data_IF_991165010036
#
_entry.id   IF_991165010036
#
_cell.length_a   1.000
_cell.length_b   1.000
_cell.length_c   1.000
_cell.angle_alpha   90.00
_cell.angle_beta   90.00
_cell.angle_gamma   90.00
#
_symmetry.space_group_name_H-M   'P 1'
#
loop_
_entity.id
_entity.type
_entity.pdbx_description
1 polymer ?
#
# COMPACT_ATOMS: atom_id res chain seq x y z
N UNK A 1 -5.84 1.27 20.19
CA UNK A 1 -7.17 1.37 20.37
C UNK A 1 -7.24 2.76 21.67
N UNK A 2 -7.24 3.64 21.59
CA UNK A 2 -6.94 5.11 22.19
C UNK A 2 -8.23 5.85 22.28
N UNK A 3 -9.06 5.33 21.50
CA UNK A 3 -10.76 5.96 21.31
C UNK A 3 -11.20 4.66 21.19
N UNK A 4 -12.86 4.65 22.08
CA UNK A 4 -13.69 2.95 21.85
C UNK A 4 -14.78 3.26 20.65
N UNK A 5 -14.09 3.91 19.63
CA UNK A 5 -14.56 4.06 18.15
C UNK A 5 -15.38 2.98 17.58
N UNK A 6 -14.51 1.30 18.23
CA UNK A 6 -15.69 0.36 17.57
C UNK A 6 -16.71 0.04 18.07
N UNK A 7 -17.12 0.87 19.42
CA UNK A 7 -18.62 0.74 19.89
C UNK A 7 -19.61 1.67 18.50
N UNK A 8 -18.87 2.60 17.91
CA UNK A 8 -20.44 3.16 17.16
C UNK A 8 -19.99 1.94 15.48
N UNK A 9 -21.20 2.14 14.83
CA UNK A 9 -21.17 1.81 13.39
C UNK A 9 -20.15 2.20 12.28
N UNK A 10 -20.17 3.27 12.39
CA UNK A 10 -18.58 3.95 12.00
C UNK A 10 -17.64 3.05 11.93
N UNK A 11 -17.23 2.84 13.49
CA UNK A 11 -15.48 2.54 13.69
C UNK A 11 -15.88 0.87 13.50
N UNK A 12 -16.73 0.75 14.06
CA UNK A 12 -17.36 -1.24 13.49
C UNK A 12 -16.92 -1.33 11.87
N UNK A 13 -17.67 -0.60 11.28
CA UNK A 13 -17.17 -0.62 9.73
C UNK A 13 -15.98 -0.45 9.15
N UNK A 14 -15.15 0.64 9.67
CA UNK A 14 -13.78 0.82 9.44
C UNK A 14 -12.74 -0.47 10.04
N UNK A 15 -13.65 -1.00 11.03
CA UNK A 15 -12.63 -2.50 11.54
C UNK A 15 -13.11 -3.73 10.47
N UNK A 16 -14.29 -3.48 9.71
CA UNK A 16 -14.43 -4.63 8.76
C UNK A 16 -13.93 -4.04 7.86
N UNK A 17 -13.76 -2.89 7.05
CA UNK A 17 -12.99 -2.36 5.67
C UNK A 17 -11.23 -2.80 6.06
N UNK A 18 -11.05 -2.94 7.27
CA UNK A 18 -9.45 -3.24 7.35
C UNK A 18 -9.33 -4.90 7.48
N UNK A 19 -10.26 -5.56 8.08
CA UNK A 19 -10.60 -7.29 8.06
C UNK A 19 -10.45 -7.90 6.66
N UNK A 20 -11.33 -7.19 6.02
CA UNK A 20 -11.29 -7.69 4.19
C UNK A 20 -10.14 -8.05 3.75
N UNK A 21 -9.34 -7.19 4.19
CA UNK A 21 -7.84 -7.25 3.45
C UNK A 21 -6.65 -8.08 3.94
N UNK A 22 -7.02 -8.76 5.53
CA UNK A 22 -5.97 -9.11 6.20
C UNK A 22 -6.22 -11.16 6.02
N UNK A 23 -5.31 -11.72 5.90
CA UNK A 23 -5.33 -13.38 5.67
C UNK A 23 -6.33 -13.56 4.96
N UNK A 24 -7.14 -14.39 5.10
CA UNK A 24 -8.47 -15.16 4.32
C UNK A 24 -9.47 -13.75 3.77
N UNK A 25 -9.46 -12.50 4.21
CA UNK A 25 -10.54 -11.89 4.41
C UNK A 25 -11.61 -11.81 5.19
N UNK A 26 -13.25 -11.83 4.73
CA UNK A 26 -14.12 -12.08 5.65
C UNK A 26 -14.62 -12.96 5.55
N UNK A 27 -15.54 -13.91 6.53
CA UNK A 27 -16.25 -14.60 6.44
C UNK A 27 -17.58 -14.31 5.91
N UNK A 28 -18.25 -15.43 5.27
CA UNK A 28 -19.40 -15.25 4.35
C UNK A 28 -20.51 -14.42 5.10
N UNK A 29 -20.36 -14.97 6.55
CA UNK A 29 -21.73 -14.05 7.05
C UNK A 29 -21.44 -12.56 7.13
N UNK A 30 -19.84 -12.49 7.62
CA UNK A 30 -19.98 -10.85 7.80
C UNK A 30 -19.83 -9.86 6.02
N UNK A 31 -19.54 -11.05 5.24
CA UNK A 31 -19.80 -9.99 4.17
C UNK A 31 -21.91 -9.79 3.79
N UNK A 32 -22.17 -10.25 4.14
CA UNK A 32 -23.99 -10.52 4.00
C UNK A 32 -23.98 -9.40 5.18
N UNK A 33 -23.54 -9.38 6.63
CA UNK A 33 -23.75 -8.42 7.32
C UNK A 33 -23.44 -7.25 6.57
N UNK A 34 -21.93 -6.81 6.00
CA UNK A 34 -21.77 -5.34 5.93
C UNK A 34 -21.29 -5.81 4.38
N UNK A 35 -22.28 -5.12 3.02
CA UNK A 35 -22.46 -5.40 1.72
C UNK A 35 -21.57 -4.48 1.61
N UNK A 36 -21.70 -3.64 1.83
CA UNK A 36 -20.82 -2.32 1.71
C UNK A 36 -19.84 -1.91 1.93
N UNK A 37 -18.58 -2.87 2.17
CA UNK A 37 -17.06 -3.13 2.78
C UNK A 37 -16.48 -3.30 1.79
N UNK A 38 -15.96 -2.03 1.67
CA UNK A 38 -14.60 -1.31 1.02
C UNK A 38 -13.44 -1.69 1.29
N UNK A 39 -12.84 -3.18 1.15
CA UNK A 39 -11.44 -3.24 1.17
C UNK A 39 -10.72 -2.13 1.24
N UNK A 40 -9.82 -1.54 1.91
CA UNK A 40 -9.13 -0.66 1.97
C UNK A 40 -7.85 -1.11 1.56
N UNK A 41 -7.35 -0.79 0.67
CA UNK A 41 -5.92 -1.74 0.00
C UNK A 41 -4.58 -0.78 1.68
N UNK A 42 -4.03 -2.06 2.33
CA UNK A 42 -3.26 -1.51 3.01
C UNK A 42 -1.92 -2.45 3.09
N UNK A 43 -2.01 -2.65 2.07
CA UNK A 43 -0.41 -2.94 1.49
C UNK A 43 0.69 -2.36 1.49
N UNK A 44 0.22 -1.34 1.13
CA UNK A 44 1.60 -0.18 1.05
C UNK A 44 1.64 0.36 2.57
N UNK A 45 0.87 -0.05 3.74
CA UNK A 45 1.10 0.67 5.09
C UNK A 45 2.04 -0.80 5.59
N UNK A 46 1.73 -1.66 4.96
CA UNK A 46 3.00 -2.51 5.66
C UNK A 46 4.25 -2.54 4.98
N UNK A 47 4.66 -2.88 3.71
CA UNK A 47 5.42 -3.35 2.79
C UNK A 47 5.65 -2.24 1.86
N UNK A 48 4.88 -1.02 1.72
CA UNK A 48 5.51 0.01 1.32
C UNK A 48 6.54 1.12 1.49
N UNK A 49 7.32 1.31 0.85
CA UNK A 49 8.64 2.31 1.15
C UNK A 49 8.79 3.61 0.60
N UNK A 50 8.33 4.75 0.93
CA UNK A 50 8.73 6.30 0.32
C UNK A 50 10.02 6.71 0.60
N UNK A 51 10.99 6.87 -0.07
CA UNK A 51 12.76 6.89 0.23
C UNK A 51 12.96 8.00 -0.64
N UNK A 52 13.65 8.88 -0.69
CA UNK A 52 14.58 9.74 -1.11
C UNK A 52 16.00 9.29 -1.07
N UNK A 53 16.16 8.96 -2.45
CA UNK A 53 17.71 8.56 -2.81
C UNK A 53 18.85 9.99 -2.81
N UNK A 54 19.46 9.79 -2.34
CA UNK A 54 20.66 10.79 -2.84
C UNK A 54 22.23 10.16 -2.66
N UNK A 55 23.05 11.00 -3.93
CA UNK A 55 24.08 10.62 -4.20
C UNK A 55 25.41 11.75 -3.61
N UNK A 56 25.79 11.28 -2.99
CA UNK A 56 27.16 11.95 -2.95
C UNK A 56 26.46 13.57 -2.00
N UNK A 57 25.00 13.90 -1.09
CA UNK A 57 24.05 14.72 -0.70
C UNK A 57 24.03 15.12 -1.55
N UNK A 58 23.52 14.83 -3.08
CA UNK A 58 23.08 15.52 -3.76
C UNK A 58 21.56 14.81 -4.14
N UNK A 59 20.60 15.79 -4.26
CA UNK A 59 19.64 14.92 -4.49
C UNK A 59 19.44 14.09 -5.77
N UNK A 60 18.98 12.55 -5.58
CA UNK A 60 19.00 11.87 -7.03
C UNK A 60 17.81 11.47 -7.56
N UNK A 61 16.87 11.14 -6.74
CA UNK A 61 15.16 10.68 -7.25
C UNK A 61 14.56 10.29 -5.88
N UNK A 62 13.02 10.63 -6.20
CA UNK A 62 12.12 10.36 -5.10
C UNK A 62 12.27 8.61 -5.66
N UNK A 63 12.02 7.55 -4.78
CA UNK A 63 11.16 6.45 -5.23
C UNK A 63 10.30 5.94 -3.89
N UNK A 64 9.52 5.50 -4.68
CA UNK A 64 7.96 4.23 -4.24
C UNK A 64 8.55 3.17 -4.41
N UNK A 65 8.39 2.15 -3.55
CA UNK A 65 8.79 1.04 -3.90
C UNK A 65 8.02 -0.21 -2.50
N UNK A 66 7.38 -0.99 -3.16
CA UNK A 66 6.70 -2.20 -2.37
C UNK A 66 7.79 -3.81 -2.58
N UNK A 67 8.29 -4.45 -1.72
CA UNK A 67 9.13 -5.72 -1.89
C UNK A 67 8.23 -6.57 -1.35
N UNK A 68 8.45 -7.85 -1.88
CA UNK A 68 7.78 -8.53 -1.17
C UNK A 68 8.48 -10.18 -2.15
N UNK A 69 8.00 -11.38 -1.33
CA UNK A 69 8.28 -12.72 -1.59
C UNK A 69 8.33 -12.65 -3.09
N UNK A 70 9.19 -13.74 -3.88
CA UNK A 70 8.98 -13.92 -5.29
C UNK A 70 7.67 -14.17 -5.62
N UNK A 71 7.50 -15.56 -4.86
CA UNK A 71 6.03 -16.13 -5.02
C UNK A 71 4.99 -14.97 -4.86
N UNK A 72 5.19 -14.05 -4.78
CA UNK A 72 4.14 -13.15 -4.89
C UNK A 72 4.36 -12.27 -6.15
N UNK A 73 5.14 -12.35 -7.22
CA UNK A 73 5.68 -11.87 -8.32
C UNK A 73 4.05 -11.59 -8.99
N UNK A 74 3.02 -12.28 -9.18
CA UNK A 74 1.63 -12.26 -9.95
C UNK A 74 1.56 -10.85 -9.43
N UNK A 75 1.31 -10.65 -7.64
CA UNK A 75 0.39 -9.43 -6.96
C UNK A 75 1.17 -8.35 -7.57
N UNK A 76 2.58 -8.69 -7.68
CA UNK A 76 3.39 -6.76 -8.21
C UNK A 76 3.14 -6.90 -8.60
N UNK A 77 2.98 -7.76 -10.18
CA UNK A 77 2.64 -7.48 -11.59
C UNK A 77 1.49 -6.94 -11.82
N UNK A 78 0.22 -7.11 -10.85
CA UNK A 78 -1.00 -6.36 -11.14
C UNK A 78 -1.14 -5.52 -10.60
N UNK A 79 -0.18 -4.73 -9.66
CA UNK A 79 0.22 -4.04 -9.12
C UNK A 79 0.87 -2.85 -9.67
N UNK A 80 1.55 -3.08 -10.60
CA UNK A 80 2.37 -2.52 -11.88
C UNK A 80 0.81 -1.90 -13.11
N UNK A 81 0.15 -3.50 -13.14
CA UNK A 81 -0.80 -2.65 -13.93
C UNK A 81 -1.94 -2.49 -13.87
N UNK A 82 -2.36 -2.42 -12.16
CA UNK A 82 -3.15 -0.90 -11.65
C UNK A 82 -2.87 0.37 -11.97
N UNK A 83 -1.40 0.78 -11.61
CA UNK A 83 -1.09 2.14 -11.38
C UNK A 83 -0.89 2.33 -13.42
N UNK A 84 -0.88 1.39 -13.48
CA UNK A 84 -0.11 1.74 -15.28
C UNK A 84 1.62 2.20 -15.49
N UNK A 85 2.02 2.28 -13.87
CA UNK A 85 3.51 2.74 -13.81
C UNK A 85 4.46 2.10 -13.35
N UNK A 86 6.22 2.32 -13.48
CA UNK A 86 6.94 1.60 -12.97
C UNK A 86 6.91 0.12 -13.12
N UNK A 87 7.81 -0.24 -12.32
CA UNK A 87 8.57 -1.45 -12.85
C UNK A 87 8.56 -2.65 -11.96
N UNK A 88 8.92 -3.85 -11.92
CA UNK A 88 8.67 -4.80 -11.42
C UNK A 88 10.39 -5.69 -11.60
N UNK A 89 11.12 -5.61 -9.94
CA UNK A 89 12.66 -6.39 -10.21
C UNK A 89 12.81 -7.36 -9.67
N UNK A 90 12.85 -8.42 -10.07
CA UNK A 90 13.62 -9.52 -9.51
C UNK A 90 14.89 -9.67 -8.58
N UNK A 91 14.92 -9.57 -7.10
CA UNK A 91 15.99 -9.91 -6.20
C UNK A 91 16.40 -11.30 -6.33
N UNK A 92 17.03 -11.96 -7.57
CA UNK A 92 17.36 -13.53 -6.85
C UNK A 92 17.75 -14.06 -5.74
N UNK A 93 18.94 -13.33 -5.15
CA UNK A 93 19.98 -13.31 -4.15
C UNK A 93 18.86 -13.34 -2.79
N UNK A 94 17.60 -12.97 -2.84
CA UNK A 94 17.34 -12.33 -1.83
C UNK A 94 15.80 -12.70 -1.93
N UNK A 95 15.65 -13.88 -2.70
CA UNK A 95 14.29 -14.69 -3.21
C UNK A 95 13.35 -13.42 -2.93
N UNK A 96 13.41 -11.98 -3.47
CA UNK A 96 12.62 -11.20 -3.10
C UNK A 96 12.04 -10.72 -4.62
N UNK A 97 10.88 -10.18 -4.85
CA UNK A 97 10.72 -8.85 -5.77
C UNK A 97 10.83 -7.49 -5.46
N UNK A 98 10.85 -6.80 -6.10
CA UNK A 98 10.36 -5.42 -5.78
C UNK A 98 9.45 -4.68 -6.99
N UNK A 99 8.48 -3.63 -6.85
CA UNK A 99 7.53 -3.03 -7.56
C UNK A 99 8.56 -1.47 -7.40
N UNK A 100 9.00 -0.88 -8.41
CA UNK A 100 9.64 0.50 -8.19
C UNK A 100 9.02 1.19 -9.19
N UNK A 101 8.81 2.86 -8.49
CA UNK A 101 8.47 4.00 -9.06
C UNK A 101 9.81 4.87 -9.02
N UNK A 102 10.19 5.47 -9.72
CA UNK A 102 11.03 6.18 -9.93
C UNK A 102 11.10 7.54 -10.65
N UNK A 103 10.12 7.21 -11.31
CA UNK A 103 10.13 8.37 -12.68
C UNK A 103 9.07 9.55 -12.09
N UNK A 104 9.52 10.74 -11.89
CA UNK A 104 8.83 11.89 -11.14
C UNK A 104 7.63 11.96 -11.79
N UNK A 105 7.62 11.89 -12.98
CA UNK A 105 5.83 12.51 -13.23
C UNK A 105 5.08 11.09 -13.14
N UNK A 106 5.18 10.41 -12.76
CA UNK A 106 4.41 8.97 -12.54
C UNK A 106 4.07 8.87 -10.69
N UNK A 107 5.27 9.26 -10.23
CA UNK A 107 5.10 9.63 -8.73
C UNK A 107 4.03 10.55 -8.55
N UNK A 108 4.49 11.86 -9.52
CA UNK A 108 3.37 13.10 -9.14
C UNK A 108 1.98 13.13 -9.43
N UNK A 109 1.72 12.52 -11.11
CA UNK A 109 0.48 12.15 -11.52
C UNK A 109 -0.16 10.87 -11.13
N UNK A 110 0.68 10.07 -9.82
CA UNK A 110 -0.22 8.99 -10.03
C UNK A 110 -0.05 8.40 -8.82
N UNK A 111 1.48 8.01 -8.10
CA UNK A 111 1.48 7.81 -6.58
C UNK A 111 1.09 8.71 -5.68
N UNK A 112 1.22 9.63 -5.97
CA UNK A 112 0.86 11.19 -4.94
C UNK A 112 -0.87 11.18 -5.05
N UNK A 113 -1.55 11.35 -5.60
CA UNK A 113 -2.89 11.52 -6.25
C UNK A 113 -3.52 10.27 -5.32
N UNK A 114 -3.00 9.24 -5.51
CA UNK A 114 -3.85 7.95 -5.23
C UNK A 114 -3.58 8.02 -3.74
N UNK A 115 -1.98 8.30 -2.86
CA UNK A 115 -2.45 8.46 -1.18
C UNK A 115 -2.55 9.35 -1.03
N UNK A 116 -3.63 10.79 -1.56
CA UNK A 116 -4.27 11.36 -0.89
C UNK A 116 -5.11 11.07 -0.68
N UNK A 117 -5.91 10.24 -2.09
CA UNK A 117 -7.56 9.86 -1.21
C UNK A 117 -7.49 8.88 -0.89
N UNK A 118 -6.12 7.68 -0.70
CA UNK A 118 -6.61 6.29 -0.23
C UNK A 118 -5.39 6.37 0.88
N UNK A 119 -5.46 7.08 1.95
CA UNK A 119 -4.28 7.59 3.07
C UNK A 119 -3.61 6.53 3.36
N UNK A 120 -2.29 6.16 3.59
CA UNK A 120 -1.26 5.61 4.46
C UNK A 120 -1.62 5.69 5.83
N UNK A 121 -1.82 4.59 6.64
CA UNK A 121 -2.33 4.57 8.20
C UNK A 121 -0.85 3.82 8.99
N UNK A 122 -1.15 4.43 10.05
CA UNK A 122 0.06 4.16 10.93
C UNK A 122 0.87 5.27 10.23
N UNK A 123 2.53 4.60 11.53
CA UNK A 123 3.81 5.91 11.43
C UNK A 123 4.08 5.94 9.74
N UNK A 124 4.04 4.95 9.01
CA UNK A 124 4.85 5.31 7.48
C UNK A 124 3.81 6.49 6.67
N UNK A 125 2.70 6.99 7.55
CA UNK A 125 1.59 8.46 6.69
C UNK A 125 2.44 9.45 6.95
N UNK A 126 3.75 9.13 8.46
CA UNK A 126 4.35 10.68 8.28
C UNK A 126 5.40 10.99 7.40
N UNK A 127 6.11 9.49 6.99
CA UNK A 127 6.99 9.18 5.61
C UNK A 127 6.60 9.87 4.77
N UNK A 128 5.30 9.83 4.21
CA UNK A 128 4.76 10.04 3.19
C UNK A 128 4.70 11.72 3.23
N UNK A 129 4.11 12.19 4.27
CA UNK A 129 4.02 13.73 3.98
C UNK A 129 5.33 14.55 4.20
N UNK A 130 6.56 13.75 4.62
CA UNK A 130 7.96 14.52 4.70
C UNK A 130 8.05 14.36 3.51
#
# INVERSE_FOLDING_TARGET
MQLKEHNTLEGLQKIINIRATLNLGLSKELQLMFPETIPVPRFTSGEGNFSVSLDKGIFKSLLFKITQHERDEVLLTAIKEYFNCGYCYLRKQENTIDFKVTKFSDLNKIIIPFFINSPILGVKSLDFKD
#
